data_IF_597998136541
#
_entry.id   IF_597998136541
#
_cell.length_a   1.000
_cell.length_b   1.000
_cell.length_c   1.000
_cell.angle_alpha   90.00
_cell.angle_beta   90.00
_cell.angle_gamma   90.00
#
_symmetry.space_group_name_H-M   'P 1'
#
loop_
_entity.id
_entity.type
_entity.pdbx_description
1 polymer ?
#
# COMPACT_ATOMS: atom_id res chain seq x y z
N UNK A 1 -23.33 16.57 15.28
CA UNK A 1 -22.54 15.75 14.43
C UNK A 1 -23.65 15.11 13.03
N UNK A 2 -22.76 15.62 11.70
CA UNK A 2 -23.55 15.24 10.65
C UNK A 2 -22.68 13.66 10.53
N UNK A 3 -24.23 12.50 10.35
CA UNK A 3 -24.47 11.50 10.46
C UNK A 3 -23.41 11.07 9.52
N UNK A 4 -22.57 10.15 9.87
CA UNK A 4 -21.49 9.55 9.19
C UNK A 4 -22.59 7.78 8.07
N UNK A 5 -22.21 8.36 6.89
CA UNK A 5 -23.13 7.20 6.27
C UNK A 5 -22.75 5.71 6.29
N UNK A 6 -23.63 4.68 6.16
CA UNK A 6 -23.41 3.26 6.31
C UNK A 6 -22.26 2.91 5.65
N UNK A 7 -21.46 3.06 5.05
CA UNK A 7 -20.60 2.82 4.23
C UNK A 7 -19.46 4.02 4.19
N UNK A 8 -18.28 3.75 3.52
CA UNK A 8 -17.41 5.18 3.74
C UNK A 8 -15.65 4.62 3.71
N UNK A 9 -15.11 5.25 3.11
CA UNK A 9 -13.74 5.08 3.08
C UNK A 9 -13.18 6.20 3.71
N UNK A 10 -11.89 6.01 4.29
CA UNK A 10 -11.06 6.38 5.59
C UNK A 10 -9.84 6.10 5.85
N UNK A 11 -8.77 6.87 6.86
CA UNK A 11 -7.96 6.37 6.97
C UNK A 11 -7.60 5.32 7.35
N UNK A 12 -8.95 4.43 8.25
CA UNK A 12 -8.77 3.20 8.92
C UNK A 12 -8.98 2.19 7.84
N UNK A 13 -9.35 2.78 6.25
CA UNK A 13 -10.19 2.01 4.85
C UNK A 13 -11.57 2.08 4.79
N UNK A 14 -12.08 0.83 4.45
CA UNK A 14 -13.34 0.97 3.89
C UNK A 14 -14.07 0.89 5.35
N UNK A 15 -15.34 1.63 5.61
CA UNK A 15 -15.56 1.31 7.06
C UNK A 15 -17.06 1.01 6.99
N UNK A 16 -17.89 -0.27 7.57
CA UNK A 16 -18.77 -0.39 7.25
C UNK A 16 -19.74 -0.43 8.87
N UNK A 17 -20.79 -0.16 9.03
CA UNK A 17 -21.69 -0.28 9.70
C UNK A 17 -21.96 -1.88 10.14
N UNK A 18 -21.88 -2.43 11.26
CA UNK A 18 -22.26 -4.06 11.56
C UNK A 18 -24.02 -4.21 11.87
N UNK A 19 -24.52 -3.48 11.62
CA UNK A 19 -26.26 -3.57 11.27
C UNK A 19 -26.67 -3.06 9.88
N UNK A 20 -25.77 -3.16 9.01
CA UNK A 20 -25.73 -2.94 7.45
C UNK A 20 -25.46 -4.58 7.06
N UNK A 21 -25.10 -5.17 8.13
CA UNK A 21 -24.55 -6.74 7.33
C UNK A 21 -25.44 -7.57 7.66
N UNK A 22 -25.59 -9.36 7.14
CA UNK A 22 -26.36 -9.97 7.51
C UNK A 22 -25.25 -10.98 8.35
N UNK A 23 -25.52 -12.07 9.00
CA UNK A 23 -24.71 -13.21 9.66
C UNK A 23 -23.55 -13.57 8.88
N UNK A 24 -24.42 -13.83 7.83
CA UNK A 24 -23.03 -14.69 6.49
C UNK A 24 -22.36 -14.01 6.48
N UNK A 25 -22.53 -12.06 5.91
CA UNK A 25 -21.42 -11.31 5.43
C UNK A 25 -20.70 -11.48 6.85
N UNK A 26 -21.05 -11.27 8.24
CA UNK A 26 -20.14 -11.55 9.04
C UNK A 26 -19.24 -12.24 9.20
N UNK A 27 -19.63 -13.58 9.04
CA UNK A 27 -18.81 -14.61 9.45
C UNK A 27 -17.65 -14.50 8.11
N UNK A 28 -17.94 -14.08 6.84
CA UNK A 28 -17.30 -14.12 5.61
C UNK A 28 -16.40 -13.28 5.53
N UNK A 29 -16.56 -12.03 6.20
CA UNK A 29 -15.48 -10.90 6.81
C UNK A 29 -14.27 -11.64 7.64
N UNK A 30 -14.53 -12.30 8.86
CA UNK A 30 -13.71 -12.92 9.62
C UNK A 30 -12.81 -13.76 9.17
N UNK A 31 -13.63 -14.94 8.39
CA UNK A 31 -12.89 -16.15 7.77
C UNK A 31 -11.80 -15.33 6.87
N UNK A 32 -12.68 -14.41 5.48
CA UNK A 32 -12.02 -13.85 4.74
C UNK A 32 -10.08 -13.33 4.91
N UNK A 33 -10.92 -12.32 6.22
CA UNK A 33 -9.37 -11.19 6.93
C UNK A 33 -9.11 -11.80 8.48
N UNK A 34 -8.96 -13.43 8.05
CA UNK A 34 -8.37 -14.20 9.67
C UNK A 34 -7.00 -14.71 8.62
N UNK A 35 -5.94 -14.48 8.72
CA UNK A 35 -5.02 -15.05 8.30
C UNK A 35 -4.20 -15.98 8.82
N UNK A 36 -3.53 -16.81 8.46
CA UNK A 36 -2.27 -17.49 9.19
C UNK A 36 -1.30 -17.79 8.20
N UNK A 37 -0.04 -17.75 8.20
CA UNK A 37 0.97 -18.53 7.78
C UNK A 37 0.93 -19.76 7.19
N UNK A 38 1.37 -20.19 5.86
CA UNK A 38 1.36 -21.45 5.51
C UNK A 38 2.60 -22.16 6.40
N UNK A 39 2.02 -23.09 7.08
CA UNK A 39 2.82 -24.22 7.50
C UNK A 39 2.81 -25.79 6.86
N UNK A 40 3.48 -26.31 6.67
CA UNK A 40 3.78 -27.72 6.32
C UNK A 40 3.71 -28.24 7.35
N UNK A 41 2.27 -29.51 7.11
CA UNK A 41 1.94 -30.21 8.04
C UNK A 41 3.27 -31.23 8.75
N UNK A 42 3.28 -30.86 10.28
CA UNK A 42 4.40 -32.31 10.29
C UNK A 42 5.88 -31.42 10.77
N UNK A 43 5.77 -29.91 10.51
CA UNK A 43 7.42 -29.46 10.98
C UNK A 43 7.52 -28.75 12.33
N UNK A 44 5.72 -28.12 13.05
CA UNK A 44 5.34 -28.36 14.02
C UNK A 44 4.54 -28.54 14.88
N UNK A 45 4.53 -28.99 16.13
CA UNK A 45 3.69 -28.95 17.23
C UNK A 45 3.31 -28.03 17.49
N UNK A 46 3.47 -26.62 17.12
CA UNK A 46 2.45 -25.51 17.77
C UNK A 46 1.43 -25.15 16.98
N UNK A 47 0.42 -24.43 17.01
CA UNK A 47 -0.74 -24.40 16.44
C UNK A 47 -0.76 -23.03 15.83
N UNK A 48 -1.10 -22.97 14.40
CA UNK A 48 -0.55 -21.82 13.54
C UNK A 48 -1.38 -20.96 14.25
N UNK A 49 -0.02 -19.23 14.31
CA UNK A 49 -0.69 -18.19 15.20
C UNK A 49 -1.46 -17.43 13.91
N UNK A 50 -2.44 -17.02 14.17
CA UNK A 50 -3.90 -16.08 13.65
C UNK A 50 -3.65 -14.95 13.74
N UNK A 51 -3.68 -13.87 12.40
CA UNK A 51 -3.93 -12.53 12.44
C UNK A 51 -5.18 -12.23 11.74
N UNK A 52 -5.51 -11.25 12.76
CA UNK A 52 -6.80 -10.31 11.82
C UNK A 52 -6.08 -9.35 11.02
N UNK A 53 -6.51 -9.04 10.09
CA UNK A 53 -6.18 -8.17 8.94
C UNK A 53 -6.99 -6.88 9.02
N UNK A 54 -7.98 -6.95 9.77
CA UNK A 54 -9.46 -6.07 9.97
C UNK A 54 -9.60 -5.52 11.56
N UNK A 55 -10.18 -4.28 11.73
CA UNK A 55 -10.15 -3.68 12.54
C UNK A 55 -11.75 -3.62 12.99
N UNK A 56 -12.25 -3.55 14.22
CA UNK A 56 -13.14 -3.27 14.55
C UNK A 56 -13.95 -2.74 15.50
N UNK A 57 -14.85 -2.11 15.86
CA UNK A 57 -15.70 -1.73 17.39
C UNK A 57 -16.69 -2.04 17.67
N UNK A 58 -17.30 -1.36 18.68
CA UNK A 58 -18.65 -2.28 18.79
C UNK A 58 -19.64 -2.39 17.49
N UNK A 59 -19.80 -0.86 16.68
CA UNK A 59 -20.70 -0.53 15.72
C UNK A 59 -20.28 -0.83 14.58
N UNK A 60 -19.03 -1.12 14.01
CA UNK A 60 -18.00 -1.10 12.47
C UNK A 60 -17.20 -1.79 12.60
N UNK A 61 -16.79 -2.21 10.97
CA UNK A 61 -15.90 -2.95 10.79
C UNK A 61 -14.81 -1.50 10.04
N UNK A 62 -13.80 -2.25 9.60
CA UNK A 62 -12.87 -1.45 9.66
C UNK A 62 -11.85 -2.37 8.80
N UNK A 63 -11.94 -2.52 7.03
CA UNK A 63 -11.77 -3.51 6.48
C UNK A 63 -11.00 -3.00 5.55
N UNK A 64 -9.57 -3.52 4.31
CA UNK A 64 -8.68 -3.22 3.64
C UNK A 64 -9.55 -2.30 2.72
N UNK A 65 -8.96 -1.58 2.23
CA UNK A 65 -9.53 -0.75 1.08
C UNK A 65 -10.54 -1.43 0.52
N UNK A 66 -9.46 -2.42 -0.79
CA UNK A 66 -9.75 -2.86 -2.01
C UNK A 66 -10.58 -4.08 -1.45
N UNK A 67 -10.61 -5.03 -0.21
CA UNK A 67 -11.66 -5.56 -0.16
C UNK A 67 -13.08 -5.47 0.24
N UNK A 68 -12.93 -3.95 0.73
CA UNK A 68 -14.14 -3.69 0.64
C UNK A 68 -14.88 -3.03 -0.43
N UNK A 69 -14.23 -2.64 -1.35
CA UNK A 69 -14.67 -2.04 -2.50
C UNK A 69 -15.41 -3.31 -3.39
N UNK A 70 -14.28 -4.13 -3.43
CA UNK A 70 -15.23 -5.35 -4.47
C UNK A 70 -16.17 -6.16 -3.65
N UNK A 71 -16.29 -6.46 -1.73
CA UNK A 71 -17.29 -7.03 -1.98
C UNK A 71 -18.45 -6.49 -1.80
N UNK A 72 -18.41 -4.92 -1.11
CA UNK A 72 -19.61 -4.19 -0.50
C UNK A 72 -19.61 -3.33 -1.48
N UNK A 73 -18.88 -3.27 -2.67
CA UNK A 73 -18.98 -2.01 -4.11
C UNK A 73 -18.15 -0.42 -3.30
N UNK A 74 -18.34 0.34 -4.23
CA UNK A 74 -18.28 1.50 -4.35
C UNK A 74 -18.68 2.68 -3.36
N UNK A 75 -17.94 3.26 -2.76
CA UNK A 75 -18.56 4.33 -1.56
C UNK A 75 -19.17 5.59 -2.20
N UNK A 76 -19.96 5.96 -1.39
CA UNK A 76 -20.87 7.64 -2.26
C UNK A 76 -19.63 8.96 -1.26
N UNK A 77 -19.20 8.05 -0.02
CA UNK A 77 -18.13 9.18 0.50
C UNK A 77 -16.89 8.58 0.69
N UNK A 78 -15.79 9.41 0.23
CA UNK A 78 -14.00 8.37 0.45
C UNK A 78 -13.85 9.98 0.85
N UNK A 79 -13.56 10.28 2.38
CA UNK A 79 -12.59 10.90 3.15
C UNK A 79 -11.00 10.88 2.73
N UNK A 80 -10.44 10.37 2.07
CA UNK A 80 -9.14 10.21 1.41
C UNK A 80 -9.11 11.89 0.76
N UNK A 81 -9.92 11.95 -0.43
CA UNK A 81 -10.05 12.59 -1.21
C UNK A 81 -9.82 14.15 -0.62
N UNK A 82 -10.16 14.04 1.02
CA UNK A 82 -10.08 15.53 1.44
C UNK A 82 -8.70 15.59 2.00
N UNK A 83 -7.82 14.12 2.30
CA UNK A 83 -6.61 14.80 2.88
C UNK A 83 -5.56 15.20 2.28
N UNK A 84 -4.77 15.88 2.59
CA UNK A 84 -3.59 16.46 1.87
C UNK A 84 -3.17 15.21 1.32
N UNK A 85 -2.58 15.61 -0.23
CA UNK A 85 -2.19 14.39 -1.17
C UNK A 85 -0.37 14.44 -0.95
N UNK A 86 -0.22 14.55 0.48
CA UNK A 86 1.44 14.88 0.19
C UNK A 86 2.59 15.96 0.00
N UNK A 87 3.29 16.02 0.61
CA UNK A 87 4.33 16.98 -0.01
C UNK A 87 4.77 16.81 -1.76
N UNK A 88 4.75 17.75 -2.62
CA UNK A 88 5.19 17.45 -4.06
C UNK A 88 7.18 17.11 -4.17
N UNK A 89 7.53 16.54 -4.89
CA UNK A 89 8.93 16.25 -4.90
C UNK A 89 9.45 16.93 -6.70
N UNK A 90 10.15 17.25 -6.53
CA UNK A 90 10.66 17.66 -8.40
C UNK A 90 12.25 16.99 -8.48
N UNK A 91 11.93 15.79 -9.00
CA UNK A 91 12.49 15.19 -9.23
C UNK A 91 12.51 14.11 -10.21
N UNK A 92 13.23 13.99 -11.27
CA UNK A 92 13.14 13.28 -12.69
C UNK A 92 13.98 11.94 -12.57
N UNK A 93 13.70 11.23 -13.08
CA UNK A 93 14.44 9.53 -13.62
C UNK A 93 15.65 10.40 -14.62
N UNK A 94 16.70 9.49 -14.01
CA UNK A 94 17.82 9.11 -14.97
C UNK A 94 17.90 8.04 -15.02
N UNK A 95 17.27 7.81 -16.61
CA UNK A 95 17.64 6.87 -17.11
C UNK A 95 16.73 6.47 -18.38
N UNK A 96 16.77 5.15 -18.86
CA UNK A 96 15.41 4.69 -19.90
C UNK A 96 14.76 3.20 -19.67
N UNK A 97 13.67 3.24 -19.23
CA UNK A 97 13.34 2.02 -19.09
C UNK A 97 13.10 1.33 -20.34
N UNK A 98 13.45 -0.36 -20.41
CA UNK A 98 13.45 -1.08 -21.20
C UNK A 98 11.35 -1.20 -21.93
N UNK A 99 12.06 -1.25 -23.69
CA UNK A 99 10.60 -1.36 -24.35
C UNK A 99 9.48 -2.41 -23.54
N UNK A 100 9.66 -3.55 -22.97
CA UNK A 100 8.49 -4.27 -22.30
C UNK A 100 8.40 -3.62 -20.67
N UNK A 101 9.12 -2.79 -19.99
CA UNK A 101 8.83 -2.00 -19.03
C UNK A 101 7.64 -0.68 -19.16
N UNK A 102 7.67 -0.14 -20.57
CA UNK A 102 6.98 1.40 -20.40
C UNK A 102 5.83 0.68 -20.29
N UNK A 103 5.12 0.21 -21.07
CA UNK A 103 3.39 -0.07 -21.00
C UNK A 103 2.98 -0.44 -19.28
N UNK A 104 3.89 -1.07 -18.87
CA UNK A 104 3.76 -1.97 -17.32
C UNK A 104 3.50 -0.22 -16.61
N UNK A 105 4.62 0.67 -17.09
CA UNK A 105 4.83 1.52 -16.00
C UNK A 105 3.55 2.69 -16.28
N UNK A 106 2.99 2.36 -17.62
CA UNK A 106 1.97 3.40 -17.86
C UNK A 106 0.52 2.85 -17.07
N UNK A 107 0.70 1.84 -17.03
CA UNK A 107 -1.14 0.85 -16.28
C UNK A 107 -0.58 1.52 -15.11
N UNK A 108 0.30 1.57 -14.83
CA UNK A 108 0.57 1.21 -13.12
C UNK A 108 0.29 2.62 -12.61
N UNK A 109 0.89 3.55 -13.28
CA UNK A 109 0.49 5.07 -13.24
C UNK A 109 -1.02 5.22 -13.30
N UNK A 110 -1.95 4.66 -14.06
CA UNK A 110 -3.18 5.17 -14.61
C UNK A 110 -4.13 4.78 -13.16
N UNK A 111 -3.53 3.39 -12.87
CA UNK A 111 -4.77 2.49 -11.53
C UNK A 111 -3.89 3.75 -10.53
N UNK A 112 -2.87 4.16 -10.12
CA UNK A 112 -2.27 4.62 -9.22
C UNK A 112 -3.50 6.07 -9.32
N UNK A 113 -3.30 6.75 -10.12
CA UNK A 113 -4.20 7.83 -10.15
C UNK A 113 -5.73 7.62 -9.85
N UNK A 114 -6.06 6.57 -10.56
CA UNK A 114 -7.72 6.07 -11.09
C UNK A 114 -8.20 5.76 -9.47
N UNK A 115 -7.41 4.44 -9.12
CA UNK A 115 -7.86 3.76 -7.84
C UNK A 115 -7.18 3.95 -6.51
N UNK A 116 -6.18 4.82 -6.50
CA UNK A 116 -4.51 4.92 -5.61
C UNK A 116 -4.46 3.62 -4.77
N UNK A 117 -3.64 2.72 -6.05
CA UNK A 117 -3.52 1.58 -5.57
C UNK A 117 -3.32 0.46 -6.65
N UNK A 118 -2.34 -0.67 -6.57
CA UNK A 118 -2.23 -1.41 -7.19
C UNK A 118 -0.82 -2.46 -6.97
N UNK A 119 -0.45 -3.86 -7.35
CA UNK A 119 0.11 -4.83 -7.13
C UNK A 119 1.35 -5.18 -8.58
N UNK A 120 2.42 -5.19 -8.60
CA UNK A 120 3.22 -4.93 -9.65
C UNK A 120 3.92 -6.19 -9.12
N UNK A 121 3.13 -7.26 -9.84
CA UNK A 121 3.94 -8.77 -10.43
C UNK A 121 4.97 -9.09 -11.42
N UNK A 122 6.01 -9.13 -10.93
CA UNK A 122 6.90 -9.01 -12.42
C UNK A 122 7.64 -10.86 -11.87
N UNK A 123 8.08 -11.23 -12.71
CA UNK A 123 9.58 -11.98 -12.81
C UNK A 123 10.56 -11.50 -12.20
N UNK A 124 11.65 -12.79 -11.55
CA UNK A 124 12.52 -11.60 -11.43
C UNK A 124 14.04 -11.71 -12.38
N UNK A 125 14.43 -10.16 -12.51
CA UNK A 125 14.95 -9.79 -13.36
C UNK A 125 14.34 -8.86 -13.89
N UNK A 126 13.53 -8.84 -14.31
CA UNK A 126 12.29 -7.76 -15.01
C UNK A 126 12.62 -6.55 -14.92
N UNK A 127 13.58 -5.77 -12.99
CA UNK A 127 13.57 -4.18 -12.83
C UNK A 127 12.51 -3.90 -12.15
N UNK A 128 12.19 -4.41 -11.52
CA UNK A 128 10.74 -4.45 -10.57
C UNK A 128 11.39 -2.89 -9.81
N UNK A 129 12.46 -2.59 -9.05
CA UNK A 129 12.80 -1.38 -8.58
C UNK A 129 13.15 -0.58 -8.72
N UNK A 130 13.62 -1.17 -10.18
CA UNK A 130 13.64 -0.04 -11.51
C UNK A 130 12.51 0.93 -12.09
N UNK A 131 11.57 0.02 -12.09
CA UNK A 131 10.04 0.32 -12.16
C UNK A 131 9.39 1.52 -11.48
N UNK A 132 9.67 0.56 -10.26
CA UNK A 132 9.20 1.62 -8.74
C UNK A 132 9.84 3.17 -8.84
N UNK A 133 10.81 2.88 -9.15
CA UNK A 133 11.36 4.52 -9.24
C UNK A 133 10.97 5.57 -10.20
N UNK A 134 10.81 4.75 -11.35
CA UNK A 134 10.68 5.19 -12.29
C UNK A 134 9.01 6.13 -12.09
N UNK A 135 8.41 5.39 -11.63
CA UNK A 135 6.91 6.02 -10.73
C UNK A 135 6.66 7.00 -9.91
N UNK A 136 8.00 6.73 -8.82
CA UNK A 136 8.05 7.50 -8.08
C UNK A 136 8.24 8.89 -8.56
N UNK A 137 9.09 9.03 -9.85
CA UNK A 137 9.72 10.09 -10.54
C UNK A 137 8.13 10.66 -11.31
N UNK A 138 7.21 9.76 -11.43
CA UNK A 138 6.26 10.36 -12.69
C UNK A 138 5.42 10.82 -11.47
N UNK A 139 4.76 10.37 -10.56
CA UNK A 139 4.04 10.77 -9.63
C UNK A 139 4.57 11.77 -8.57
N UNK A 140 5.78 12.21 -8.68
CA UNK A 140 6.29 13.50 -8.24
C UNK A 140 5.24 13.85 -6.81
N UNK A 141 5.42 12.64 -5.89
CA UNK A 141 5.21 12.46 -4.45
C UNK A 141 5.98 12.28 -3.97
N UNK A 142 6.69 12.65 -2.48
CA UNK A 142 6.97 12.32 -1.07
C UNK A 142 6.74 10.80 -1.28
N UNK A 143 8.15 9.55 -0.83
CA UNK A 143 7.77 8.59 -0.96
C UNK A 143 7.92 7.66 0.16
N UNK A 144 7.44 6.62 0.81
CA UNK A 144 7.39 5.55 1.69
C UNK A 144 7.53 4.40 1.14
N UNK A 145 9.05 3.98 1.35
CA UNK A 145 9.34 2.63 0.39
C UNK A 145 9.87 1.86 2.41
N UNK A 146 9.08 0.74 2.09
CA UNK A 146 8.90 -0.08 3.46
C UNK A 146 9.67 -1.56 2.88
N UNK A 147 10.88 -1.98 3.46
CA UNK A 147 11.53 -2.95 3.18
C UNK A 147 11.60 -3.77 4.81
N UNK A 148 11.75 -5.42 4.72
CA UNK A 148 11.85 -6.12 5.92
C UNK A 148 13.05 -6.55 5.96
N UNK A 149 14.34 -6.04 5.31
CA UNK A 149 15.78 -6.31 5.35
C UNK A 149 16.59 -5.59 5.49
N UNK A 150 17.70 -4.96 6.12
CA UNK A 150 18.41 -4.03 5.99
C UNK A 150 19.34 -3.88 4.12
N UNK A 151 19.73 -5.19 3.79
CA UNK A 151 20.19 -5.10 2.56
C UNK A 151 19.42 -4.77 1.68
N UNK A 152 18.26 -4.74 2.01
CA UNK A 152 17.42 -4.31 0.46
C UNK A 152 17.36 -2.92 1.01
N UNK A 153 17.31 -2.20 1.99
CA UNK A 153 17.30 -1.01 1.93
C UNK A 153 18.64 -0.09 1.75
N UNK A 154 19.53 -0.96 1.82
CA UNK A 154 20.38 -0.31 1.38
C UNK A 154 20.71 -0.40 -0.27
N UNK A 155 20.13 -1.44 -1.02
CA UNK A 155 20.10 -1.35 -2.70
C UNK A 155 18.98 -0.39 -3.08
N UNK A 156 18.01 -0.30 -2.11
CA UNK A 156 16.90 0.84 -2.77
C UNK A 156 18.04 2.09 -2.76
N UNK A 157 18.51 2.50 -1.53
CA UNK A 157 19.69 3.40 -1.64
C UNK A 157 20.07 3.97 -3.01
N UNK A 158 20.98 2.81 -2.83
CA UNK A 158 22.09 3.24 -4.58
C UNK A 158 20.96 2.86 -5.53
N UNK A 159 20.25 2.46 -5.84
CA UNK A 159 19.14 2.23 -7.33
C UNK A 159 18.58 4.07 -7.19
N UNK A 160 17.89 4.54 -5.80
CA UNK A 160 18.13 5.65 -5.96
C UNK A 160 19.03 6.96 -6.19
N UNK A 161 20.15 6.46 -5.58
CA UNK A 161 21.13 7.67 -5.83
C UNK A 161 21.30 7.26 -7.68
N UNK A 162 21.34 6.06 -8.18
CA UNK A 162 21.24 6.39 -9.54
C UNK A 162 20.41 6.77 -10.13
N UNK A 163 19.44 6.56 -10.31
CA UNK A 163 18.09 6.83 -11.20
C UNK A 163 17.44 8.09 -10.22
N UNK A 164 17.43 8.55 -9.53
CA UNK A 164 16.61 10.02 -9.17
C UNK A 164 18.06 10.66 -8.01
N UNK A 165 19.09 10.72 -8.88
CA UNK A 165 20.65 11.43 -8.31
C UNK A 165 20.44 12.92 -7.54
N UNK A 166 19.31 13.65 -7.33
CA UNK A 166 19.14 14.39 -6.92
C UNK A 166 18.09 14.67 -6.00
N UNK A 167 17.87 13.18 -5.57
CA UNK A 167 16.89 13.19 -4.39
C UNK A 167 17.24 13.19 -2.86
N UNK A 168 16.85 13.57 -2.25
CA UNK A 168 17.48 13.60 -0.38
C UNK A 168 16.64 12.14 0.11
N UNK A 169 17.41 11.38 0.21
CA UNK A 169 16.98 10.00 0.60
C UNK A 169 17.27 9.71 1.87
N UNK A 170 16.28 10.10 2.68
CA UNK A 170 16.27 9.34 4.34
C UNK A 170 16.29 8.00 4.77
N UNK A 171 15.99 7.86 6.37
CA UNK A 171 15.78 6.52 6.88
C UNK A 171 14.83 6.78 8.10
N UNK A 172 14.08 5.32 8.23
CA UNK A 172 13.73 5.16 9.26
C UNK A 172 14.33 3.45 9.82
N UNK A 173 14.79 3.81 10.63
CA UNK A 173 15.42 2.03 10.96
C UNK A 173 15.93 2.52 12.51
N UNK A 174 15.41 1.38 13.65
CA UNK A 174 15.29 2.01 15.21
C UNK A 174 15.32 3.16 15.43
N UNK A 175 16.74 3.53 16.16
CA UNK A 175 16.08 5.30 16.63
C UNK A 175 16.45 5.95 15.57
N UNK A 176 16.98 5.79 14.07
CA UNK A 176 17.68 6.50 13.67
C UNK A 176 15.89 6.97 12.73
N UNK A 177 15.33 8.14 12.62
CA UNK A 177 14.29 8.51 11.81
C UNK A 177 14.64 10.08 11.68
N UNK A 178 15.26 10.24 9.93
CA UNK A 178 15.25 11.06 8.87
C UNK A 178 14.38 10.99 7.95
N UNK A 179 13.39 11.84 8.17
CA UNK A 179 12.13 11.87 7.56
C UNK A 179 12.08 13.76 6.88
N UNK A 180 11.75 14.47 7.82
CA UNK A 180 12.15 16.01 7.61
C UNK A 180 13.20 16.43 6.40
N UNK A 181 12.66 17.42 5.29
CA UNK A 181 12.86 17.64 4.04
C UNK A 181 14.16 16.49 2.83
N UNK A 182 13.47 15.19 3.01
CA UNK A 182 13.35 13.88 2.29
C UNK A 182 12.70 14.00 1.39
N UNK A 183 13.27 13.66 0.09
CA UNK A 183 12.03 12.97 -0.78
C UNK A 183 11.46 11.91 -0.88
N UNK A 184 12.83 10.83 -0.72
CA UNK A 184 11.99 9.71 -0.25
C UNK A 184 12.88 8.62 0.90
N UNK A 185 12.02 8.16 1.38
CA UNK A 185 12.38 7.75 2.92
C UNK A 185 12.22 6.33 3.12
#
# INVERSE_FOLDING_TARGET
MANKPDKYISERGYTIKKSCLSEEEHNKIKKDLTVSPFTIQGYTNMPTPKFKVYLESKTKYYLPRFYGISKFGKVSKNYLEELDHGENIEQDFNGQLKEIQVPIASKMIDELKSIGGGILNLHCGMGKTVLAIYIIAQMKKKTLIIVHKEFLMNQWKERLNQFLPNAKVGIIQQNKVKVENHDVV
#
